data_IF_300767957109
#
_entry.id   IF_300767957109
#
_cell.length_a   1.000
_cell.length_b   1.000
_cell.length_c   1.000
_cell.angle_alpha   90.00
_cell.angle_beta   90.00
_cell.angle_gamma   90.00
#
_symmetry.space_group_name_H-M   'P 1'
#
loop_
_entity.id
_entity.type
_entity.pdbx_description
1 polymer ?
#
# COMPACT_ATOMS: atom_id res chain seq x y z
N UNK A 1 -27.03 19.02 -10.46
CA UNK A 1 -25.19 18.71 -11.32
C UNK A 1 -24.42 19.56 -10.28
N UNK A 2 -24.19 20.67 -10.02
CA UNK A 2 -23.24 21.66 -9.44
C UNK A 2 -23.64 21.10 -7.35
N UNK A 3 -25.02 21.48 -7.24
CA UNK A 3 -25.48 20.80 -5.82
C UNK A 3 -24.81 19.39 -5.35
N UNK A 4 -24.93 18.48 -6.33
CA UNK A 4 -24.57 16.74 -5.94
C UNK A 4 -23.06 16.61 -5.87
N UNK A 5 -22.06 17.66 -6.84
CA UNK A 5 -20.16 17.55 -6.39
C UNK A 5 -20.47 17.92 -4.99
N UNK A 6 -21.20 19.34 -4.28
CA UNK A 6 -20.94 20.30 -3.07
C UNK A 6 -21.22 18.89 -2.10
N UNK A 7 -22.60 17.82 -2.18
CA UNK A 7 -22.40 17.34 -1.51
C UNK A 7 -21.72 16.20 -1.17
N UNK A 8 -21.00 15.39 -2.35
CA UNK A 8 -20.29 14.38 -2.49
C UNK A 8 -18.53 15.05 -1.82
N UNK A 9 -18.23 15.96 -2.12
CA UNK A 9 -17.23 16.85 -1.69
C UNK A 9 -17.09 16.61 0.26
N UNK A 10 -18.16 17.23 0.38
CA UNK A 10 -18.50 16.90 2.06
C UNK A 10 -18.99 16.17 2.50
N UNK A 11 -19.19 15.16 1.52
CA UNK A 11 -19.66 13.37 2.63
C UNK A 11 -18.15 13.02 2.51
N UNK A 12 -17.09 13.19 1.64
CA UNK A 12 -15.74 12.76 1.40
C UNK A 12 -15.18 13.35 3.30
N UNK A 13 -15.26 14.77 2.90
CA UNK A 13 -14.55 15.98 3.96
C UNK A 13 -14.96 15.37 5.56
N UNK A 14 -16.05 14.63 5.35
CA UNK A 14 -16.89 14.36 6.85
C UNK A 14 -16.62 12.84 6.95
N UNK A 15 -16.41 12.29 5.78
CA UNK A 15 -15.94 10.56 6.20
C UNK A 15 -14.11 10.88 6.58
N UNK A 16 -13.70 12.12 6.05
CA UNK A 16 -11.52 12.24 6.39
C UNK A 16 -11.53 12.62 7.88
N UNK A 17 -13.26 13.27 8.60
CA UNK A 17 -12.99 13.53 10.28
C UNK A 17 -13.41 12.71 10.75
N UNK A 18 -14.08 11.66 10.60
CA UNK A 18 -14.76 10.48 11.05
C UNK A 18 -13.05 9.24 11.45
N UNK A 19 -12.41 9.31 10.22
CA UNK A 19 -10.77 8.55 10.44
C UNK A 19 -10.19 9.00 11.64
N UNK A 20 -10.07 10.17 12.28
CA UNK A 20 -9.40 10.61 13.23
C UNK A 20 -10.26 10.21 14.79
N UNK A 21 -11.22 9.54 14.67
CA UNK A 21 -11.86 8.99 16.25
C UNK A 21 -10.86 7.67 16.98
N UNK A 22 -10.92 7.91 18.04
CA UNK A 22 -9.49 7.31 18.45
C UNK A 22 -10.29 5.35 17.91
N UNK A 23 -11.44 5.05 18.15
CA UNK A 23 -11.95 3.81 17.56
C UNK A 23 -11.80 3.40 16.42
N UNK A 24 -11.14 4.24 15.54
CA UNK A 24 -11.50 3.87 14.02
C UNK A 24 -9.64 4.12 13.47
N UNK A 25 -9.45 4.76 13.69
CA UNK A 25 -7.91 5.07 13.28
C UNK A 25 -7.00 3.93 13.71
N UNK A 26 -7.31 2.87 14.55
CA UNK A 26 -6.62 1.44 14.73
C UNK A 26 -6.75 0.76 13.63
N UNK A 27 -8.06 0.90 13.10
CA UNK A 27 -7.99 0.38 11.57
C UNK A 27 -7.73 1.12 9.99
N UNK A 28 -6.87 2.22 9.98
CA UNK A 28 -6.00 2.82 9.28
C UNK A 28 -4.82 2.35 9.88
N UNK A 29 -4.12 2.64 10.75
CA UNK A 29 -2.66 2.68 11.33
C UNK A 29 -2.12 1.56 10.92
N UNK A 30 -2.67 0.09 11.46
CA UNK A 30 -2.01 -1.12 11.59
C UNK A 30 -1.85 -1.54 9.93
N UNK A 31 -3.01 -1.50 8.77
CA UNK A 31 -2.44 -1.64 7.36
C UNK A 31 -1.82 -0.39 7.02
N UNK A 32 -1.28 0.16 7.49
CA UNK A 32 -0.64 1.52 6.83
C UNK A 32 0.65 1.06 7.46
N UNK A 33 1.09 0.27 8.63
CA UNK A 33 2.14 0.20 9.13
C UNK A 33 2.78 -1.32 8.57
N UNK A 34 1.72 -2.03 8.28
CA UNK A 34 2.10 -3.41 7.68
C UNK A 34 2.64 -3.14 6.71
N UNK A 35 2.23 -2.24 5.73
CA UNK A 35 2.18 -2.09 4.18
C UNK A 35 3.96 -1.10 3.90
N UNK A 36 3.78 -0.64 5.20
CA UNK A 36 5.10 0.34 4.96
C UNK A 36 6.42 -0.65 5.39
N UNK A 37 6.13 -1.73 6.07
CA UNK A 37 7.19 -2.46 6.40
C UNK A 37 7.57 -3.89 5.94
N UNK A 38 6.15 -3.99 4.74
CA UNK A 38 6.15 -4.79 3.92
C UNK A 38 7.13 -4.30 2.51
N UNK A 39 6.75 -3.34 2.39
CA UNK A 39 6.98 -2.03 1.29
C UNK A 39 8.81 -2.27 1.14
N UNK A 40 8.78 -1.87 2.92
CA UNK A 40 10.60 -1.45 3.09
C UNK A 40 11.34 -2.61 2.91
N UNK A 41 11.32 -3.55 3.59
CA UNK A 41 11.35 -5.33 2.93
C UNK A 41 11.71 -5.12 1.65
N UNK A 42 10.60 -5.39 1.27
CA UNK A 42 10.78 -5.41 -0.81
C UNK A 42 11.82 -4.66 -1.05
N UNK A 43 11.89 -3.22 -1.11
CA UNK A 43 12.94 -2.62 -1.79
C UNK A 43 14.16 -3.16 -0.89
N UNK A 44 14.26 -3.28 0.00
CA UNK A 44 15.77 -3.55 0.40
C UNK A 44 16.27 -5.25 0.32
N UNK A 45 15.36 -5.69 0.02
CA UNK A 45 15.40 -7.16 -0.42
C UNK A 45 16.06 -6.70 -1.92
N UNK A 46 14.57 -6.47 -2.67
CA UNK A 46 14.91 -5.88 -3.96
C UNK A 46 16.32 -4.96 -4.64
N UNK A 47 16.74 -4.27 -3.83
CA UNK A 47 18.11 -3.79 -3.68
C UNK A 47 19.13 -4.06 -3.96
N UNK A 48 19.51 -5.29 -2.56
CA UNK A 48 20.59 -6.17 -2.32
C UNK A 48 20.61 -7.15 -3.79
N UNK A 49 19.22 -8.04 -3.86
CA UNK A 49 19.63 -8.61 -5.59
C UNK A 49 19.45 -8.07 -6.69
N UNK A 50 18.69 -6.75 -6.76
CA UNK A 50 19.71 -6.10 -8.06
C UNK A 50 21.17 -5.77 -7.90
N UNK A 51 21.92 -5.21 -6.89
CA UNK A 51 23.31 -4.64 -6.50
C UNK A 51 23.84 -6.14 -7.06
N UNK A 52 23.67 -7.64 -6.97
CA UNK A 52 24.17 -8.90 -7.06
C UNK A 52 23.61 -8.85 -8.87
N UNK A 53 23.17 -8.58 -8.97
CA UNK A 53 22.87 -8.80 -10.55
C UNK A 53 23.24 -7.94 -11.38
N UNK A 54 23.55 -6.97 -10.92
CA UNK A 54 24.44 -5.81 -11.81
C UNK A 54 25.90 -6.44 -11.92
N UNK A 55 26.14 -6.49 -10.40
CA UNK A 55 28.19 -7.09 -9.98
C UNK A 55 28.23 -8.18 -10.92
N UNK A 56 27.29 -9.10 -11.41
CA UNK A 56 27.65 -10.44 -11.56
C UNK A 56 27.50 -10.08 -13.18
N UNK A 57 26.23 -9.20 -13.93
CA UNK A 57 26.27 -8.60 -15.22
C UNK A 57 27.71 -7.94 -15.68
N UNK A 58 28.42 -7.06 -14.69
CA UNK A 58 29.56 -6.12 -14.88
C UNK A 58 30.82 -7.32 -14.96
N UNK A 59 30.77 -8.27 -14.30
CA UNK A 59 32.18 -9.17 -14.57
C UNK A 59 32.09 -9.57 -15.92
N UNK A 60 31.59 -9.83 -16.66
CA UNK A 60 31.48 -10.02 -18.07
C UNK A 60 32.08 -9.14 -19.00
N UNK A 61 32.13 -7.05 -18.41
CA UNK A 61 32.29 -6.40 -19.05
C UNK A 61 33.80 -5.82 -18.59
N UNK A 62 34.48 -5.84 -20.10
CA UNK A 62 35.47 -5.14 -19.76
C UNK A 62 35.69 -3.81 -19.16
N UNK A 63 36.62 -3.15 -18.58
CA UNK A 63 37.00 -2.35 -17.92
C UNK A 63 36.88 -0.85 -18.78
N UNK A 64 37.15 -0.97 -19.53
CA UNK A 64 36.80 0.08 -21.11
C UNK A 64 35.30 0.48 -21.08
N UNK A 65 34.51 -0.50 -20.92
CA UNK A 65 33.05 -0.52 -21.38
C UNK A 65 32.12 -0.67 -19.94
N UNK A 66 33.02 0.21 -18.61
CA UNK A 66 32.38 0.43 -17.41
C UNK A 66 31.05 1.35 -17.09
N UNK A 67 31.45 2.36 -18.57
CA UNK A 67 30.32 3.51 -18.49
C UNK A 67 28.76 3.10 -18.88
N UNK A 68 28.71 1.70 -19.00
CA UNK A 68 27.66 1.10 -19.33
C UNK A 68 26.62 0.59 -18.14
N UNK A 69 27.50 0.63 -16.72
CA UNK A 69 26.67 0.55 -15.64
C UNK A 69 25.88 1.41 -14.87
N UNK A 70 26.20 2.56 -15.24
CA UNK A 70 25.20 4.05 -14.88
C UNK A 70 23.66 3.85 -15.84
N UNK A 71 23.83 3.13 -16.92
CA UNK A 71 22.57 2.88 -18.28
C UNK A 71 22.02 1.46 -17.22
N UNK A 72 22.81 0.33 -16.92
CA UNK A 72 22.06 -0.62 -16.13
C UNK A 72 21.50 -0.36 -15.29
N UNK A 73 22.01 0.35 -14.78
CA UNK A 73 21.24 1.08 -13.26
C UNK A 73 19.64 1.84 -13.45
N UNK A 74 19.77 2.36 -14.81
CA UNK A 74 18.62 3.32 -15.07
C UNK A 74 17.58 2.18 -15.66
N UNK A 75 18.13 1.87 -16.46
CA UNK A 75 17.07 0.47 -17.21
C UNK A 75 16.90 -0.10 -16.49
N UNK A 76 17.54 -1.13 -16.01
CA UNK A 76 16.94 -2.72 -15.49
C UNK A 76 16.43 -2.05 -13.48
N UNK A 77 16.61 -0.79 -13.49
CA UNK A 77 16.22 -0.01 -11.94
C UNK A 77 15.03 0.22 -12.00
N UNK A 78 14.69 0.82 -13.14
CA UNK A 78 13.55 1.36 -13.39
C UNK A 78 12.03 0.28 -14.07
N UNK A 79 12.74 -0.74 -14.53
CA UNK A 79 12.13 -2.21 -14.47
C UNK A 79 11.86 -2.73 -13.41
N UNK A 80 12.81 -2.97 -12.53
CA UNK A 80 12.76 -3.32 -11.11
C UNK A 80 11.59 -2.60 -10.40
N UNK A 81 11.23 -1.28 -10.47
CA UNK A 81 10.75 -0.51 -9.56
C UNK A 81 9.11 -0.81 -10.45
N UNK A 82 9.49 -0.90 -11.43
CA UNK A 82 8.03 -1.42 -12.18
C UNK A 82 7.40 -2.56 -11.48
N UNK A 83 8.10 -3.48 -11.52
CA UNK A 83 8.08 -4.87 -11.28
C UNK A 83 7.45 -5.01 -9.98
N UNK A 84 8.28 -4.45 -8.90
CA UNK A 84 7.79 -4.43 -7.67
C UNK A 84 6.56 -3.70 -7.15
N UNK A 85 6.39 -2.06 -7.74
CA UNK A 85 4.86 -1.67 -7.53
C UNK A 85 3.89 -2.01 -7.98
N UNK A 86 4.08 -3.06 -9.02
CA UNK A 86 2.42 -3.97 -9.58
C UNK A 86 2.53 -4.95 -8.87
N UNK A 87 3.96 -6.00 -8.75
CA UNK A 87 3.11 -7.37 -7.54
C UNK A 87 3.07 -6.82 -5.98
N UNK A 88 4.05 -5.32 -5.82
CA UNK A 88 3.21 -5.01 -4.27
C UNK A 88 2.12 -4.51 -4.45
N UNK A 89 1.71 -3.95 -5.35
CA UNK A 89 0.07 -3.43 -5.23
C UNK A 89 -1.45 -4.38 -4.71
N UNK A 90 -1.05 -5.60 -5.27
CA UNK A 90 -2.31 -6.21 -5.45
C UNK A 90 -1.56 -6.96 -4.06
N UNK A 91 -0.89 -7.40 -3.43
CA UNK A 91 -0.62 -7.51 -1.99
C UNK A 91 -1.13 -7.00 -0.90
N UNK A 92 -0.72 -5.72 -1.25
CA UNK A 92 -1.20 -4.12 0.01
C UNK A 92 -2.69 -4.44 -0.14
N UNK A 93 -3.07 -4.27 -0.77
CA UNK A 93 -4.60 -4.33 -1.35
C UNK A 93 -5.32 -5.44 -0.68
N UNK A 94 -5.16 -6.91 -0.55
CA UNK A 94 -5.18 -8.18 0.02
C UNK A 94 -5.14 -7.85 1.14
N UNK A 95 -3.90 -7.27 1.67
CA UNK A 95 -3.81 -6.89 3.47
C UNK A 95 -4.43 -6.43 3.75
N UNK A 96 -4.54 -5.11 2.77
CA UNK A 96 -5.35 -3.96 3.80
C UNK A 96 -7.02 -4.05 3.68
N UNK A 97 -7.72 -5.24 2.73
CA UNK A 97 -8.91 -5.86 2.48
C UNK A 97 -9.63 -5.69 3.79
N UNK A 98 -9.64 -6.49 4.88
CA UNK A 98 -9.75 -7.28 6.06
C UNK A 98 -10.27 -5.91 7.00
N UNK A 99 -8.94 -5.02 6.70
CA UNK A 99 -9.17 -4.01 7.70
C UNK A 99 -10.34 -2.75 7.11
N UNK A 100 -10.22 -2.69 5.76
CA UNK A 100 -11.48 -2.01 5.08
C UNK A 100 -12.67 -1.93 5.23
N UNK A 101 -13.03 -3.78 5.67
CA UNK A 101 -14.72 -4.35 5.72
C UNK A 101 -14.48 -3.70 7.45
N UNK A 102 -13.62 -3.97 8.36
CA UNK A 102 -13.64 -3.65 9.45
C UNK A 102 -14.05 -2.04 9.62
N UNK A 103 -13.29 -1.60 9.49
CA UNK A 103 -13.73 0.26 9.58
C UNK A 103 -14.55 0.42 9.26
N UNK A 104 -14.87 0.26 7.67
CA UNK A 104 -16.48 0.43 7.16
C UNK A 104 -17.64 0.49 8.33
N UNK A 105 -17.45 -1.10 8.74
CA UNK A 105 -18.64 -1.16 9.80
C UNK A 105 -18.39 -0.74 10.96
N UNK A 106 -17.07 -0.03 11.55
CA UNK A 106 -17.01 0.77 12.55
C UNK A 106 -17.98 1.93 12.32
N UNK A 107 -17.40 2.60 11.14
CA UNK A 107 -18.47 4.05 10.35
C UNK A 107 -19.81 3.65 10.74
N UNK A 108 -19.87 2.86 9.95
CA UNK A 108 -21.30 2.53 9.92
C UNK A 108 -22.52 2.28 11.51
N UNK A 109 -21.86 1.90 12.35
CA UNK A 109 -22.29 2.07 13.95
C UNK A 109 -22.59 3.56 14.07
N UNK A 110 -21.30 4.46 14.03
CA UNK A 110 -21.16 5.44 14.45
C UNK A 110 -21.83 6.73 13.81
N UNK A 111 -22.53 6.62 12.33
CA UNK A 111 -23.40 7.26 12.24
C UNK A 111 -24.65 6.75 11.93
N UNK A 112 -25.15 5.01 12.46
CA UNK A 112 -26.75 4.71 12.15
C UNK A 112 -27.12 4.68 13.92
N UNK A 113 -26.16 4.66 14.61
CA UNK A 113 -26.33 4.02 15.92
C UNK A 113 -26.82 2.43 16.13
N UNK A 114 -26.59 1.50 14.83
CA UNK A 114 -27.14 0.63 15.19
C UNK A 114 -26.40 -1.15 15.03
N UNK A 115 -26.30 -1.36 15.71
CA UNK A 115 -25.67 -2.80 16.01
C UNK A 115 -25.65 -3.41 13.96
N UNK A 116 -24.40 -3.74 13.38
CA UNK A 116 -24.50 -3.98 12.09
C UNK A 116 -24.74 -5.57 12.32
N UNK A 117 -25.73 -6.02 11.51
CA UNK A 117 -25.49 -7.05 11.74
C UNK A 117 -25.35 -7.89 10.42
N UNK A 118 -24.07 -8.04 10.66
CA UNK A 118 -23.03 -9.30 9.90
C UNK A 118 -23.02 -10.34 10.46
N UNK A 119 -23.26 -11.31 8.93
CA UNK A 119 -22.74 -12.77 9.45
C UNK A 119 -21.67 -12.79 9.85
N UNK A 120 -20.65 -12.03 9.18
CA UNK A 120 -18.91 -11.79 9.14
C UNK A 120 -18.75 -11.46 10.85
N UNK A 121 -19.34 -11.69 11.76
CA UNK A 121 -18.38 -11.24 13.24
C UNK A 121 -17.87 -12.29 13.92
N UNK A 122 -16.60 -11.83 13.53
CA UNK A 122 -14.93 -12.25 13.95
C UNK A 122 -15.10 -12.15 15.50
N UNK A 123 -16.23 -11.60 16.33
CA UNK A 123 -16.11 -11.85 17.89
C UNK A 123 -17.22 -12.80 18.36
N UNK A 124 -16.52 -13.63 17.38
CA UNK A 124 -17.68 -15.61 18.06
C UNK A 124 -16.39 -16.51 17.81
N UNK A 125 -15.24 -15.97 17.71
CA UNK A 125 -13.95 -17.15 18.25
C UNK A 125 -13.15 -16.72 19.58
#
# INVERSE_FOLDING_TARGET
MIADITRGTQAMARALSLLNKPGVRIYVVVPLLINLVLFGALVWYGYNQFNLLVEWLMSFVPAFLEFIEWLIWIFFGLLAAIIVFFSFTPIANIVAAPFNALMSEKIEIELTGKAVSSNVSFTRM
#
